data_IF_103551873192
#
_entry.id   IF_103551873192
#
_cell.length_a   1.000
_cell.length_b   1.000
_cell.length_c   1.000
_cell.angle_alpha   90.00
_cell.angle_beta   90.00
_cell.angle_gamma   90.00
#
_symmetry.space_group_name_H-M   'P 1'
#
loop_
_entity.id
_entity.type
_entity.pdbx_description
1 polymer ?
#
# COMPACT_ATOMS: atom_id res chain seq x y z
N UNK A 1 -17.07 18.45 0.17
CA UNK A 1 -16.14 17.64 1.05
C UNK A 1 -15.70 16.71 0.48
N UNK A 2 -14.47 16.65 0.72
CA UNK A 2 -13.22 15.53 -0.28
C UNK A 2 -12.98 14.48 0.88
N UNK A 3 -12.98 13.31 0.26
CA UNK A 3 -12.94 12.06 1.59
C UNK A 3 -11.13 12.62 2.02
N UNK A 4 -11.01 11.85 3.12
CA UNK A 4 -9.85 12.17 3.96
C UNK A 4 -9.52 10.63 3.69
N UNK A 5 -8.31 11.11 3.31
CA UNK A 5 -7.64 9.67 3.02
C UNK A 5 -6.68 9.35 3.97
N UNK A 6 -5.68 8.48 4.54
CA UNK A 6 -4.94 8.16 5.42
C UNK A 6 -3.77 7.29 4.85
N UNK A 7 -2.71 6.95 5.27
CA UNK A 7 -1.83 6.08 5.30
C UNK A 7 -0.63 5.79 6.53
N UNK A 8 -0.99 4.46 6.70
CA UNK A 8 -0.64 3.86 7.87
C UNK A 8 0.46 3.13 7.41
N UNK A 9 2.12 3.16 7.27
CA UNK A 9 3.43 2.46 7.40
C UNK A 9 3.39 1.45 8.99
N UNK A 10 3.38 0.58 8.80
CA UNK A 10 3.85 -0.59 9.69
C UNK A 10 5.12 -1.17 10.20
N UNK A 11 5.61 -0.88 11.13
CA UNK A 11 7.09 -1.47 11.61
C UNK A 11 7.96 -1.02 10.63
N UNK A 12 9.42 -1.07 10.66
CA UNK A 12 10.53 -0.34 9.98
C UNK A 12 10.43 -0.18 8.32
N UNK A 13 9.94 -1.89 7.74
CA UNK A 13 9.35 -1.56 6.82
C UNK A 13 8.36 -0.89 5.58
N UNK A 14 7.40 -0.67 6.72
CA UNK A 14 6.21 0.05 6.53
C UNK A 14 6.64 1.84 6.05
N UNK A 15 7.54 1.85 7.69
CA UNK A 15 8.28 3.52 7.56
C UNK A 15 9.39 3.47 6.15
N UNK A 16 10.40 2.54 5.68
CA UNK A 16 10.80 2.61 4.64
C UNK A 16 10.02 2.89 3.07
N UNK A 17 8.88 2.29 3.32
CA UNK A 17 8.28 2.48 2.07
C UNK A 17 7.16 3.93 2.26
N UNK A 18 7.21 4.82 3.76
CA UNK A 18 6.74 5.90 3.44
C UNK A 18 7.71 6.84 3.44
N UNK A 19 9.15 6.46 3.69
CA UNK A 19 10.29 7.87 2.98
C UNK A 19 9.93 8.04 1.57
N UNK A 20 10.11 6.50 0.98
CA UNK A 20 9.77 6.83 -0.59
C UNK A 20 8.48 7.27 -0.78
N UNK A 21 7.22 7.24 -0.34
CA UNK A 21 5.96 8.10 -0.51
C UNK A 21 6.36 9.68 -0.10
N UNK A 22 6.77 10.28 0.76
CA UNK A 22 7.01 11.74 0.44
C UNK A 22 8.33 12.38 0.03
N UNK A 23 9.31 11.25 -0.93
CA UNK A 23 10.00 11.55 -1.66
C UNK A 23 9.53 12.15 -3.04
N UNK A 24 8.34 11.04 -3.39
CA UNK A 24 7.67 10.96 -4.44
C UNK A 24 6.69 11.47 -4.45
N UNK A 25 6.22 12.74 -3.15
CA UNK A 25 5.17 13.60 -3.19
C UNK A 25 4.00 12.76 -2.94
N UNK A 26 3.36 11.96 -2.74
CA UNK A 26 2.12 11.70 -2.13
C UNK A 26 1.27 12.48 -2.11
N UNK A 27 0.76 13.53 -2.76
CA UNK A 27 -0.35 14.27 -2.35
C UNK A 27 -1.85 14.09 -1.71
N UNK A 28 -1.99 14.98 -0.84
CA UNK A 28 -3.77 14.31 -0.36
C UNK A 28 -4.19 13.33 0.29
N UNK A 29 -2.63 12.36 1.06
CA UNK A 29 -2.99 11.33 2.23
C UNK A 29 -2.19 11.76 3.16
N UNK A 30 -2.92 11.59 4.17
CA UNK A 30 -2.43 11.73 6.04
C UNK A 30 -1.51 10.71 5.94
N UNK A 31 0.30 10.57 6.33
CA UNK A 31 0.92 10.03 6.44
C UNK A 31 1.30 9.71 7.91
N UNK A 32 1.10 8.53 8.40
CA UNK A 32 1.26 7.91 9.46
C UNK A 32 2.32 6.99 9.71
N UNK A 33 2.90 6.76 10.77
CA UNK A 33 4.30 5.67 10.83
C UNK A 33 3.89 4.88 12.50
N UNK A 34 3.27 3.54 12.54
CA UNK A 34 3.38 2.62 13.44
C UNK A 34 4.31 2.24 13.57
N UNK A 35 5.46 2.31 14.63
CA UNK A 35 6.10 0.93 14.98
C UNK A 35 6.93 0.81 16.92
N UNK A 36 7.41 -0.14 17.12
CA UNK A 36 7.89 -0.54 18.14
C UNK A 36 8.89 0.31 18.44
N UNK A 37 9.70 0.42 17.46
CA UNK A 37 11.20 1.20 17.73
C UNK A 37 10.89 2.72 17.35
N UNK A 38 11.38 2.99 18.75
CA UNK A 38 11.28 4.59 18.63
C UNK A 38 12.49 5.18 17.57
N UNK A 39 13.64 4.84 17.31
CA UNK A 39 14.44 5.39 16.46
C UNK A 39 14.49 5.15 15.45
N UNK A 40 13.49 3.78 14.59
CA UNK A 40 13.11 4.17 13.47
C UNK A 40 12.08 5.56 12.77
N UNK A 41 11.32 5.61 13.94
CA UNK A 41 10.34 6.77 13.92
C UNK A 41 10.62 7.89 14.14
N UNK A 42 11.65 8.37 14.75
CA UNK A 42 12.46 9.79 14.80
C UNK A 42 13.52 9.85 13.35
N UNK A 43 13.45 9.41 12.57
CA UNK A 43 14.26 9.18 11.09
C UNK A 43 13.41 8.95 10.29
N UNK A 44 12.25 9.47 10.39
CA UNK A 44 10.88 9.41 9.65
C UNK A 44 10.36 11.05 9.49
N UNK A 45 10.89 11.60 8.80
CA UNK A 45 10.51 13.64 7.86
C UNK A 45 9.36 13.57 7.51
N UNK A 46 8.48 14.08 7.85
CA UNK A 46 7.06 14.44 6.99
C UNK A 46 6.13 13.60 7.24
N UNK A 47 6.08 12.22 7.91
CA UNK A 47 5.24 11.50 8.84
C UNK A 47 4.95 12.15 10.44
N UNK A 48 3.88 11.21 10.56
CA UNK A 48 3.21 11.99 11.76
C UNK A 48 3.32 9.94 12.32
N UNK A 49 4.32 10.16 13.41
CA UNK A 49 5.21 9.20 14.14
C UNK A 49 3.59 8.76 15.35
N UNK A 50 3.76 7.35 15.41
CA UNK A 50 2.78 6.55 16.31
C UNK A 50 3.67 5.64 17.30
N UNK A 51 4.39 5.45 18.37
CA UNK A 51 4.57 4.71 19.20
C UNK A 51 3.53 3.73 19.65
N UNK A 52 3.88 2.78 19.39
CA UNK A 52 3.31 1.51 19.64
C UNK A 52 3.30 0.56 20.52
N UNK A 53 3.20 -0.08 21.80
CA UNK A 53 3.72 -0.61 22.79
C UNK A 53 4.62 0.03 23.72
N UNK A 54 4.53 0.43 24.25
CA UNK A 54 5.26 1.52 25.17
C UNK A 54 5.61 1.17 26.21
N UNK A 55 4.43 0.33 26.64
CA UNK A 55 4.66 -0.86 28.08
C UNK A 55 5.30 -2.09 27.69
N UNK A 56 4.78 -2.69 26.60
CA UNK A 56 5.03 -4.24 26.03
C UNK A 56 6.81 -4.47 25.23
N UNK A 57 7.27 -3.30 24.60
CA UNK A 57 8.06 -3.35 24.17
C UNK A 57 9.62 -2.12 24.82
N UNK A 58 8.95 -0.88 25.61
CA UNK A 58 9.90 0.11 25.88
C UNK A 58 10.80 0.55 24.88
N UNK A 59 9.91 0.81 23.31
CA UNK A 59 10.40 1.61 22.29
C UNK A 59 11.74 0.79 21.88
N UNK A 60 11.92 -0.33 22.00
CA UNK A 60 13.40 -1.26 21.41
C UNK A 60 13.22 -2.01 20.19
N UNK A 61 12.05 -2.40 19.93
CA UNK A 61 11.33 -3.14 19.19
C UNK A 61 10.74 -4.50 19.38
N UNK A 62 9.82 -5.25 18.35
CA UNK A 62 9.55 -6.28 18.77
C UNK A 62 9.93 -7.28 18.76
N UNK A 63 11.52 -7.77 18.42
CA UNK A 63 12.46 -8.49 18.29
C UNK A 63 11.76 -9.67 17.35
N UNK A 64 11.71 -9.22 15.84
CA UNK A 64 10.91 -10.19 15.26
C UNK A 64 9.86 -11.45 15.59
N UNK A 65 8.69 -11.06 16.81
CA UNK A 65 8.23 -11.94 16.89
C UNK A 65 6.73 -11.36 17.00
N UNK A 66 6.00 -12.03 16.09
CA UNK A 66 4.46 -11.22 15.74
C UNK A 66 3.74 -10.91 16.49
N UNK A 67 3.73 -11.76 17.83
CA UNK A 67 3.14 -11.80 18.90
C UNK A 67 3.36 -10.57 20.22
N UNK A 68 4.69 -10.20 19.87
CA UNK A 68 4.83 -9.05 21.00
C UNK A 68 4.44 -7.28 19.98
N UNK A 69 3.96 -7.37 18.69
CA UNK A 69 3.83 -6.97 17.52
C UNK A 69 2.26 -6.23 18.04
N UNK A 70 1.46 -8.06 17.76
CA UNK A 70 0.43 -7.70 17.87
C UNK A 70 0.26 -7.06 19.36
N UNK A 71 0.66 -7.14 20.88
CA UNK A 71 0.21 -7.09 21.81
C UNK A 71 0.27 -5.87 21.75
N UNK A 72 1.79 -4.89 21.45
CA UNK A 72 2.06 -3.38 21.33
C UNK A 72 0.92 -2.75 20.52
N UNK A 73 0.19 -2.79 19.58
CA UNK A 73 -0.81 -2.39 18.95
C UNK A 73 -2.10 -2.54 19.31
N UNK A 74 -2.29 -3.68 20.23
CA UNK A 74 -3.30 -4.04 21.27
C UNK A 74 -3.52 -2.92 22.35
N UNK A 75 -2.14 -2.75 22.67
CA UNK A 75 -1.75 -1.89 23.99
C UNK A 75 -2.32 -0.35 23.36
N UNK A 76 -2.00 -0.13 21.97
CA UNK A 76 -1.96 1.20 21.41
C UNK A 76 -3.15 1.88 20.59
N UNK A 77 -3.98 1.31 20.87
CA UNK A 77 -5.42 1.06 20.10
C UNK A 77 -6.17 2.63 20.26
N UNK A 78 -6.54 2.99 21.71
CA UNK A 78 -6.62 3.97 21.77
C UNK A 78 -6.02 5.58 21.08
N UNK A 79 -5.07 5.19 21.24
CA UNK A 79 -4.02 6.56 20.72
C UNK A 79 -4.23 6.56 18.61
N UNK A 80 -4.05 5.59 18.16
CA UNK A 80 -4.28 4.84 16.94
C UNK A 80 -5.43 5.63 16.83
N UNK A 81 -6.85 5.41 17.54
CA UNK A 81 -7.88 5.08 16.54
C UNK A 81 -7.93 6.84 16.94
N UNK A 82 -7.18 7.59 17.41
CA UNK A 82 -7.16 9.41 17.68
C UNK A 82 -6.80 9.93 16.23
N UNK A 83 -5.66 9.09 15.53
CA UNK A 83 -5.12 9.61 14.37
C UNK A 83 -6.16 9.17 13.57
N UNK A 84 -6.77 8.49 13.62
CA UNK A 84 -7.87 7.83 12.61
C UNK A 84 -8.85 8.36 12.47
N UNK A 85 -9.45 9.33 13.47
CA UNK A 85 -10.35 9.85 13.31
C UNK A 85 -11.09 10.82 12.61
N UNK A 86 -12.28 10.80 12.06
CA UNK A 86 -12.46 11.69 10.49
C UNK A 86 -11.75 10.76 9.42
N UNK A 87 -11.18 10.03 9.57
CA UNK A 87 -10.73 9.48 8.26
C UNK A 87 -11.32 8.03 7.52
N UNK A 88 -11.87 8.70 6.11
CA UNK A 88 -12.74 7.63 5.43
C UNK A 88 -11.74 6.28 4.41
N UNK A 89 -10.66 6.73 4.18
CA UNK A 89 -10.02 5.69 3.96
C UNK A 89 -8.70 5.32 4.11
N UNK A 90 -8.49 4.27 5.05
CA UNK A 90 -7.14 4.11 5.17
C UNK A 90 -6.51 3.02 4.45
N UNK A 91 -5.24 3.11 4.14
CA UNK A 91 -3.89 2.34 3.42
C UNK A 91 -3.55 1.66 4.46
N UNK A 92 -3.19 0.83 4.57
CA UNK A 92 -1.91 0.29 5.54
C UNK A 92 -0.81 -0.34 4.66
N UNK A 93 -0.07 -0.55 4.90
CA UNK A 93 1.30 -0.83 4.25
C UNK A 93 2.35 -1.33 5.22
N UNK A 94 2.98 -2.49 5.09
CA UNK A 94 3.87 -3.34 5.70
C UNK A 94 4.16 -4.31 5.16
N UNK A 95 5.78 -4.60 5.77
CA UNK A 95 6.64 -6.16 5.23
C UNK A 95 6.58 -6.94 6.03
N UNK A 96 5.87 -7.68 5.40
CA UNK A 96 5.49 -8.63 6.26
C UNK A 96 6.70 -9.85 6.56
N UNK A 97 6.39 -10.56 7.66
CA UNK A 97 7.56 -11.66 8.02
C UNK A 97 8.31 -11.13 9.18
N UNK A 98 8.52 -9.85 10.00
CA UNK A 98 9.27 -9.57 10.95
C UNK A 98 7.84 -9.58 11.97
N UNK A 99 8.49 -8.99 13.22
CA UNK A 99 7.79 -8.57 14.64
C UNK A 99 6.09 -7.26 14.28
N UNK A 100 6.50 -6.46 14.38
CA UNK A 100 5.61 -5.04 14.37
C UNK A 100 4.61 -5.07 12.83
N UNK A 101 5.37 -5.16 12.03
CA UNK A 101 4.41 -5.54 10.86
C UNK A 101 3.59 -6.23 10.58
N UNK A 102 4.08 -7.62 10.70
CA UNK A 102 3.07 -9.09 10.93
C UNK A 102 1.83 -8.82 11.64
N UNK A 103 2.48 -8.86 13.01
CA UNK A 103 1.67 -8.34 14.37
C UNK A 103 0.54 -7.39 14.50
N UNK A 104 1.12 -6.15 13.89
CA UNK A 104 0.52 -4.79 14.63
C UNK A 104 -1.04 -4.69 13.39
N UNK A 105 0.19 -4.83 11.90
CA UNK A 105 -1.30 -3.98 11.02
C UNK A 105 -2.60 -5.48 10.86
N UNK A 106 -3.01 -6.09 11.39
CA UNK A 106 -4.03 -6.97 11.48
C UNK A 106 -4.97 -6.37 12.56
N UNK A 107 -4.20 -5.97 13.54
CA UNK A 107 -5.01 -5.01 14.66
C UNK A 107 -5.00 -3.89 14.33
N UNK A 108 -4.50 -2.78 13.73
CA UNK A 108 -4.98 -2.00 13.01
C UNK A 108 -5.89 -2.01 11.86
N UNK A 109 -5.88 -2.98 11.11
CA UNK A 109 -6.85 -3.49 10.35
C UNK A 109 -8.54 -3.37 11.05
N UNK A 110 -8.51 -4.53 11.55
CA UNK A 110 -9.81 -4.85 12.81
C UNK A 110 -9.95 -3.26 13.22
N UNK A 111 -9.28 -2.48 14.12
CA UNK A 111 -9.49 -1.36 14.51
C UNK A 111 -9.72 -0.05 13.28
N UNK A 112 -9.33 -0.12 12.26
CA UNK A 112 -9.91 0.29 11.23
C UNK A 112 -11.73 0.40 10.48
N UNK A 113 -11.78 -0.73 10.60
CA UNK A 113 -12.67 -1.68 10.31
C UNK A 113 -13.88 -1.66 11.01
N UNK A 114 -13.70 -1.56 12.30
CA UNK A 114 -14.33 -0.95 13.30
C UNK A 114 -15.24 0.61 13.52
N UNK A 115 -14.34 1.53 12.95
CA UNK A 115 -14.17 2.99 12.90
C UNK A 115 -15.33 2.69 11.69
N UNK A 116 -15.59 2.08 10.88
CA UNK A 116 -16.26 1.99 9.76
C UNK A 116 -15.39 2.60 8.44
N UNK A 117 -13.81 2.56 8.53
CA UNK A 117 -12.94 3.13 7.55
C UNK A 117 -13.50 2.18 6.51
N UNK A 118 -12.64 2.59 4.95
CA UNK A 118 -12.63 1.61 3.92
C UNK A 118 -11.02 1.39 3.71
N UNK A 119 -10.61 0.44 4.39
CA UNK A 119 -9.47 -0.36 4.39
C UNK A 119 -8.97 -1.47 3.74
N UNK A 120 -7.53 -0.57 2.74
CA UNK A 120 -7.34 -1.71 1.81
C UNK A 120 -5.44 -2.17 2.06
N UNK A 121 -4.98 -2.66 2.65
CA UNK A 121 -3.78 -3.70 2.72
C UNK A 121 -3.02 -3.49 1.46
N UNK A 122 -1.89 -3.02 1.77
CA UNK A 122 -0.76 -3.51 0.48
C UNK A 122 0.48 -3.40 0.96
N UNK A 123 0.76 -4.99 1.11
CA UNK A 123 2.08 -5.41 2.03
C UNK A 123 2.75 -6.26 0.52
N UNK A 124 3.98 -6.32 1.55
CA UNK A 124 5.19 -7.20 1.02
C UNK A 124 5.80 -8.67 1.69
N UNK A 125 6.01 -9.61 1.13
CA UNK A 125 6.35 -10.71 1.98
C UNK A 125 7.61 -10.53 1.60
N UNK A 126 8.66 -11.20 2.44
CA UNK A 126 10.40 -11.68 2.75
C UNK A 126 10.73 -12.11 1.06
N UNK A 127 12.09 -12.40 0.88
CA UNK A 127 12.85 -12.73 0.38
C UNK A 127 12.98 -14.14 0.52
N UNK A 128 13.26 -15.01 -0.34
CA UNK A 128 13.69 -16.21 -0.10
C UNK A 128 14.64 -16.57 0.31
N UNK A 129 15.31 -15.79 0.92
CA UNK A 129 16.94 -16.20 1.59
C UNK A 129 17.01 -15.64 3.26
N UNK A 130 15.57 -14.88 3.24
CA UNK A 130 15.36 -14.46 4.76
C UNK A 130 14.95 -15.49 5.42
N UNK A 131 14.57 -16.43 4.63
CA UNK A 131 14.27 -17.92 5.63
C UNK A 131 12.99 -18.47 5.54
N UNK A 132 12.67 -19.38 5.65
CA UNK A 132 11.10 -20.39 6.11
C UNK A 132 10.61 -19.94 6.80
N UNK A 133 10.99 -19.11 7.72
CA UNK A 133 10.24 -18.78 9.11
C UNK A 133 9.35 -17.65 9.09
N UNK A 134 10.87 -16.28 8.67
CA UNK A 134 9.92 -15.21 8.14
C UNK A 134 8.93 -15.40 6.94
N UNK A 135 8.93 -15.99 6.12
CA UNK A 135 8.07 -16.54 5.10
C UNK A 135 6.75 -17.38 5.64
N UNK A 136 7.34 -17.68 6.51
CA UNK A 136 6.03 -18.81 7.15
C UNK A 136 4.79 -17.93 8.31
N UNK A 137 5.88 -16.55 8.68
CA UNK A 137 5.15 -15.93 9.65
C UNK A 137 4.47 -14.57 8.67
N UNK A 138 4.99 -14.30 7.55
CA UNK A 138 4.39 -13.27 6.69
C UNK A 138 3.45 -14.13 5.95
N UNK A 139 2.90 -15.19 5.84
CA UNK A 139 1.85 -15.95 5.23
C UNK A 139 0.58 -16.00 6.21
N UNK A 140 1.08 -16.02 7.58
CA UNK A 140 -0.29 -16.51 8.54
C UNK A 140 -0.14 -14.17 8.88
N UNK A 141 0.30 -13.56 8.79
CA UNK A 141 -0.22 -12.39 8.66
C UNK A 141 -0.95 -11.86 7.34
N UNK A 142 -0.82 -12.49 6.35
CA UNK A 142 -1.90 -12.11 5.30
C UNK A 142 -3.11 -12.56 5.17
N UNK A 143 -2.94 -14.53 5.54
CA UNK A 143 -4.15 -14.91 6.12
C UNK A 143 -4.95 -14.03 7.28
N UNK A 144 -4.65 -13.49 8.25
CA UNK A 144 -4.94 -12.40 9.09
C UNK A 144 -5.88 -11.78 8.53
N UNK A 145 -4.89 -10.56 7.70
CA UNK A 145 -5.33 -9.58 6.72
C UNK A 145 -6.44 -9.69 5.99
N UNK A 146 -6.76 -10.69 5.27
CA UNK A 146 -7.50 -11.87 4.33
C UNK A 146 -9.19 -11.51 4.96
N UNK A 147 -8.72 -12.31 6.12
CA UNK A 147 -9.90 -12.88 7.09
C UNK A 147 -10.89 -11.28 7.86
N UNK A 148 -10.08 -10.32 8.03
CA UNK A 148 -10.40 -9.19 8.19
C UNK A 148 -11.04 -7.73 7.26
N UNK A 149 -9.82 -7.57 6.34
CA UNK A 149 -10.24 -6.66 4.79
C UNK A 149 -10.92 -7.46 3.91
N UNK A 150 -11.50 -6.58 2.98
CA UNK A 150 -12.11 -7.53 2.05
C UNK A 150 -10.90 -7.13 0.70
N UNK A 151 -10.18 -6.12 1.06
CA UNK A 151 -9.39 -5.72 -0.47
C UNK A 151 -7.84 -5.95 0.61
N UNK A 152 -7.22 -6.63 -0.33
CA UNK A 152 -5.23 -7.40 0.44
C UNK A 152 -4.53 -7.24 -0.93
N UNK A 153 -3.98 -6.49 -0.98
CA UNK A 153 -2.48 -6.44 -2.00
C UNK A 153 -1.30 -7.16 -1.73
N UNK A 154 -0.94 -8.23 -1.98
CA UNK A 154 0.39 -8.97 -1.81
C UNK A 154 1.11 -8.86 -2.92
N UNK A 155 2.79 -7.83 -2.63
CA UNK A 155 3.64 -7.59 -3.57
C UNK A 155 4.74 -8.66 -2.73
N UNK A 156 5.08 -9.78 -4.13
CA UNK A 156 6.36 -10.66 -3.46
C UNK A 156 7.42 -10.00 -3.80
N UNK A 157 8.05 -9.73 -2.75
CA UNK A 157 9.53 -9.14 -3.27
C UNK A 157 10.54 -10.19 -4.19
N UNK A 158 10.10 -10.83 -3.99
CA UNK A 158 10.71 -12.31 -4.97
C UNK A 158 10.89 -11.59 -6.09
N UNK A 159 9.12 -10.84 -6.47
CA UNK A 159 9.27 -10.76 -8.01
C UNK A 159 9.96 -10.02 -8.41
N UNK A 160 10.84 -8.95 -7.77
CA UNK A 160 12.06 -8.07 -8.13
C UNK A 160 12.84 -8.67 -8.90
N UNK A 161 13.59 -9.92 -8.92
CA UNK A 161 14.06 -10.69 -9.29
C UNK A 161 13.80 -10.87 -10.79
N UNK A 162 12.44 -10.80 -11.32
CA UNK A 162 12.00 -10.64 -12.52
C UNK A 162 12.64 -9.23 -13.78
N UNK A 163 12.83 -8.15 -12.82
CA UNK A 163 13.24 -6.95 -13.56
C UNK A 163 14.53 -5.89 -13.55
N UNK A 164 15.34 -7.14 -12.18
CA UNK A 164 16.46 -6.59 -12.31
C UNK A 164 17.86 -7.76 -13.07
N UNK A 165 18.93 -7.00 -12.95
CA UNK A 165 20.26 -8.05 -13.08
C UNK A 165 20.71 -8.05 -11.91
N UNK A 166 21.84 -9.51 -11.91
CA UNK A 166 22.67 -9.62 -10.59
C UNK A 166 23.74 -8.70 -10.80
N UNK A 167 24.13 -7.94 -10.97
CA UNK A 167 24.76 -6.45 -10.58
C UNK A 167 23.95 -5.81 -9.96
N UNK A 168 22.76 -5.64 -9.93
CA UNK A 168 21.74 -4.81 -8.98
C UNK A 168 21.97 -4.89 -7.74
N UNK A 169 22.48 -3.57 -7.42
CA UNK A 169 22.61 -3.54 -5.18
C UNK A 169 21.53 -3.44 -4.75
N UNK A 170 21.21 -4.32 -3.54
CA UNK A 170 20.23 -4.80 -3.01
C UNK A 170 19.42 -3.66 -2.29
N UNK A 171 20.33 -2.34 -2.19
CA UNK A 171 19.59 -1.31 -1.97
C UNK A 171 18.41 -0.65 -2.95
N UNK A 172 19.03 -0.94 -3.94
CA UNK A 172 18.00 -0.50 -5.41
C UNK A 172 17.24 -1.20 -5.59
N UNK A 173 17.45 -2.63 -5.13
CA UNK A 173 15.79 -3.58 -5.07
C UNK A 173 15.02 -3.33 -3.88
N UNK A 174 15.35 -3.00 -2.68
CA UNK A 174 14.13 -2.12 -1.59
C UNK A 174 13.68 -1.46 -2.12
N UNK A 175 14.25 -0.31 -3.23
CA UNK A 175 13.93 1.12 -3.60
C UNK A 175 12.98 1.16 -4.60
N UNK A 176 13.05 -0.72 -5.45
CA UNK A 176 11.77 -0.79 -6.35
C UNK A 176 10.67 -1.30 -5.86
N UNK A 177 10.97 -2.70 -4.72
CA UNK A 177 9.94 -2.60 -3.99
C UNK A 177 9.32 -1.30 -3.22
N UNK A 178 9.92 -0.50 -2.56
CA UNK A 178 9.06 0.61 -2.25
C UNK A 178 8.23 1.14 -3.34
N UNK A 179 9.02 1.60 -4.06
CA UNK A 179 8.54 2.21 -5.57
C UNK A 179 7.30 1.63 -5.65
N UNK A 180 7.17 0.18 -6.02
CA UNK A 180 5.79 -0.12 -6.12
C UNK A 180 4.84 -0.33 -4.94
N UNK A 181 4.88 0.06 -3.54
CA UNK A 181 4.09 -0.02 -2.98
C UNK A 181 3.63 1.34 -3.12
N UNK A 182 4.36 2.45 -3.42
CA UNK A 182 3.96 3.69 -3.79
C UNK A 182 3.08 3.96 -5.05
N UNK A 183 3.96 3.27 -5.95
CA UNK A 183 2.42 3.11 -7.03
C UNK A 183 1.18 2.42 -7.04
N UNK A 184 1.05 1.48 -5.93
CA UNK A 184 -0.05 1.31 -5.36
C UNK A 184 -1.31 1.99 -4.58
N UNK A 185 -0.81 2.90 -3.68
CA UNK A 185 -1.33 3.70 -2.98
C UNK A 185 -1.32 4.97 -3.75
N UNK A 186 -0.73 5.44 -4.39
CA UNK A 186 -0.66 6.60 -5.72
C UNK A 186 -1.96 6.40 -6.81
N UNK A 187 -2.05 5.19 -7.15
CA UNK A 187 -2.79 4.66 -8.09
C UNK A 187 -4.74 4.57 -7.49
N UNK A 188 -4.90 4.27 -6.83
CA UNK A 188 -5.95 4.37 -5.69
C UNK A 188 -6.23 5.85 -4.93
N UNK A 189 -5.02 6.50 -4.54
CA UNK A 189 -5.28 7.28 -4.04
C UNK A 189 -5.80 8.31 -5.55
N UNK A 190 -4.96 8.45 -6.64
CA UNK A 190 -5.26 9.19 -7.51
C UNK A 190 -7.01 9.40 -8.18
N UNK A 191 -7.40 8.34 -8.26
CA UNK A 191 -8.89 7.69 -8.48
C UNK A 191 -9.80 8.53 -7.68
N UNK A 192 -9.38 8.82 -6.23
CA UNK A 192 -10.52 9.56 -5.26
C UNK A 192 -9.90 10.64 -5.37
N UNK A 193 -8.73 11.34 -5.19
CA UNK A 193 -8.66 12.45 -5.21
C UNK A 193 -8.61 13.88 -6.51
N UNK A 194 -8.10 13.31 -7.40
CA UNK A 194 -7.87 13.89 -8.86
C UNK A 194 -9.18 14.08 -9.58
N UNK A 195 -9.79 15.33 -9.77
CA UNK A 195 -10.55 15.82 -10.38
C UNK A 195 -10.43 15.21 -11.89
N UNK A 196 -11.01 14.42 -12.56
CA UNK A 196 -11.07 14.04 -14.10
C UNK A 196 -11.95 14.82 -14.94
N UNK A 197 -11.94 14.66 -16.54
CA UNK A 197 -13.03 14.38 -16.83
C UNK A 197 -14.31 13.47 -16.78
N UNK A 198 -14.10 12.77 -15.81
CA UNK A 198 -15.07 11.53 -15.59
C UNK A 198 -14.55 11.43 -14.22
N UNK A 199 -15.35 11.83 -13.07
CA UNK A 199 -15.02 11.54 -11.50
C UNK A 199 -15.45 10.25 -11.35
N UNK A 200 -14.71 9.31 -10.77
CA UNK A 200 -15.51 8.17 -10.04
C UNK A 200 -15.66 8.64 -8.31
N UNK A 201 -17.02 8.49 -8.68
CA UNK A 201 -17.19 8.84 -6.65
C UNK A 201 -16.53 7.69 -5.70
N UNK A 202 -16.51 8.42 -4.83
CA UNK A 202 -16.01 7.25 -3.85
C UNK A 202 -16.45 6.28 -3.22
N UNK A 203 -18.04 6.68 -3.43
CA UNK A 203 -19.02 5.29 -3.28
C UNK A 203 -19.05 3.88 -4.34
N UNK A 204 -19.00 4.63 -5.07
CA UNK A 204 -18.23 3.55 -6.29
C UNK A 204 -16.58 2.65 -6.55
N UNK A 205 -15.74 3.72 -5.70
CA UNK A 205 -14.57 2.85 -5.31
C UNK A 205 -14.80 1.47 -4.37
N UNK A 206 -15.79 2.61 -2.83
CA UNK A 206 -16.04 1.64 -1.91
C UNK A 206 -16.30 0.31 -2.21
N UNK A 207 -17.47 0.12 -3.30
CA UNK A 207 -18.66 -0.58 -3.68
C UNK A 207 -17.86 -1.55 -4.62
N UNK A 208 -16.51 -1.73 -4.97
CA UNK A 208 -15.92 -2.28 -6.12
C UNK A 208 -14.65 -3.41 -4.75
N UNK A 209 -14.04 -2.57 -4.07
CA UNK A 209 -13.03 -2.58 -2.86
C UNK A 209 -13.42 -3.28 -1.99
N UNK A 210 -15.24 -3.61 -1.74
CA UNK A 210 -16.15 -4.37 -1.11
C UNK A 210 -16.00 -5.72 -0.95
N UNK A 211 -15.85 -6.15 -2.73
CA UNK A 211 -15.65 -7.23 -2.85
C UNK A 211 -13.97 -8.14 -2.18
N UNK A 212 -14.62 -9.31 -1.33
CA UNK A 212 -13.59 -9.89 -0.89
C UNK A 212 -13.10 -10.72 -1.64
N UNK A 213 -11.55 -10.68 -1.28
CA UNK A 213 -10.39 -11.29 -2.08
C UNK A 213 -9.05 -10.33 -2.23
N UNK A 214 -8.06 -11.75 -3.11
CA UNK A 214 -7.00 -10.77 -3.34
C UNK A 214 -7.30 -9.25 -4.85
N UNK A 215 -6.69 -8.46 -4.08
CA UNK A 215 -6.35 -7.76 -5.17
C UNK A 215 -5.06 -7.66 -5.90
N UNK A 216 -4.98 -7.17 -7.30
CA UNK A 216 -3.94 -6.77 -7.94
C UNK A 216 -4.00 -5.06 -8.28
N UNK A 217 -3.08 -4.18 -8.49
CA UNK A 217 -3.08 -3.01 -9.61
C UNK A 217 -1.92 -3.23 -10.42
N UNK A 218 -2.11 -2.50 -11.45
CA UNK A 218 -1.12 -2.19 -12.35
C UNK A 218 -0.94 -0.58 -12.83
N UNK A 219 0.40 -0.31 -13.42
CA UNK A 219 0.12 0.92 -13.79
C UNK A 219 0.95 1.20 -15.10
N UNK A 220 0.79 1.30 -16.05
CA UNK A 220 1.24 1.26 -17.44
C UNK A 220 1.49 3.01 -17.75
N UNK A 221 2.68 3.15 -18.46
CA UNK A 221 3.12 4.90 -18.93
C UNK A 221 3.69 4.46 -20.20
N UNK A 222 2.89 5.49 -21.30
CA UNK A 222 3.21 4.93 -23.02
C UNK A 222 3.36 6.11 -23.46
N UNK A 223 4.44 6.37 -24.28
CA UNK A 223 3.71 7.49 -25.63
C UNK A 223 4.11 7.10 -26.97
N UNK A 224 3.54 7.59 -27.71
CA UNK A 224 3.96 7.30 -29.52
C UNK A 224 2.56 7.68 -29.74
N UNK A 225 2.35 6.59 -31.25
CA UNK A 225 0.79 6.39 -31.65
C UNK A 225 0.41 4.86 -31.16
N UNK A 226 1.35 4.00 -30.46
CA UNK A 226 0.57 2.85 -30.42
C UNK A 226 0.60 2.97 -28.64
N UNK A 227 0.50 4.53 -27.71
CA UNK A 227 0.71 4.29 -26.23
C UNK A 227 -0.32 3.89 -25.41
N UNK A 228 -1.47 3.83 -26.51
CA UNK A 228 -2.59 3.49 -25.56
C UNK A 228 -2.43 1.76 -25.70
N UNK A 229 -2.24 1.26 -26.27
CA UNK A 229 -2.04 -0.67 -26.51
C UNK A 229 -0.74 -1.07 -25.59
N UNK A 230 0.02 -0.10 -25.50
CA UNK A 230 1.36 -0.45 -24.98
C UNK A 230 1.23 0.04 -23.57
N UNK A 231 0.69 1.24 -22.84
CA UNK A 231 0.12 1.12 -21.87
C UNK A 231 -0.81 0.09 -21.17
N UNK A 232 -1.55 -0.08 -21.81
CA UNK A 232 -3.07 -1.42 -21.12
C UNK A 232 -2.04 -2.70 -21.39
N UNK A 233 -1.03 -2.54 -22.09
CA UNK A 233 -0.13 -4.24 -21.62
C UNK A 233 0.81 -3.80 -20.90
N UNK A 234 1.63 -2.78 -20.67
CA UNK A 234 2.18 -3.02 -19.14
C UNK A 234 1.44 -2.75 -17.82
N UNK A 235 0.64 -2.27 -17.96
CA UNK A 235 -0.17 -2.21 -16.46
C UNK A 235 -0.47 -3.75 -15.96
N UNK A 236 -0.76 -4.65 -17.37
CA UNK A 236 -1.55 -6.13 -16.85
C UNK A 236 0.06 -6.64 -17.11
N UNK A 237 0.69 -6.72 -17.15
CA UNK A 237 1.88 -7.50 -17.41
C UNK A 237 3.40 -6.91 -16.01
N UNK A 238 2.94 -6.15 -15.23
CA UNK A 238 3.60 -5.89 -13.92
C UNK A 238 3.98 -7.08 -13.77
N UNK A 239 5.34 -7.24 -13.74
CA UNK A 239 6.17 -8.51 -13.20
C UNK A 239 6.37 -8.85 -11.68
N UNK A 240 6.36 -7.27 -11.06
CA UNK A 240 5.98 -7.42 -9.42
C UNK A 240 4.94 -8.08 -9.14
N UNK A 241 3.55 -7.97 -10.11
CA UNK A 241 2.36 -8.38 -8.86
C UNK A 241 2.76 -10.14 -9.09
N UNK A 242 2.23 -11.01 -8.54
CA UNK A 242 2.33 -11.98 -8.47
C UNK A 242 1.27 -12.84 -9.74
N UNK A 243 1.37 -13.57 -10.38
CA UNK A 243 0.81 -14.66 -11.82
C UNK A 243 -0.89 -15.16 -11.55
N UNK A 244 -1.47 -13.85 -11.19
CA UNK A 244 -2.73 -13.68 -11.35
C UNK A 244 -3.21 -13.75 -12.36
N UNK A 245 -4.22 -14.78 -13.14
CA UNK A 245 -4.91 -14.71 -14.16
C UNK A 245 -6.48 -13.95 -13.80
N UNK A 246 -6.27 -12.80 -14.45
CA UNK A 246 -7.51 -12.33 -14.60
C UNK A 246 -8.81 -13.05 -14.56
N UNK A 247 -8.84 -13.91 -14.71
CA UNK A 247 -10.22 -15.02 -14.96
C UNK A 247 -10.60 -14.87 -13.56
N UNK A 248 -12.04 -14.88 -13.79
CA UNK A 248 -12.45 -14.79 -12.26
C UNK A 248 -12.93 -13.39 -11.40
N UNK A 249 -12.15 -12.51 -12.01
CA UNK A 249 -12.24 -10.98 -11.68
C UNK A 249 -13.62 -10.49 -11.30
N UNK A 250 -13.61 -10.38 -10.41
CA UNK A 250 -15.28 -10.14 -10.15
C UNK A 250 -15.38 -8.45 -10.03
N UNK A 251 -14.53 -7.69 -9.89
CA UNK A 251 -14.63 -5.65 -10.23
C UNK A 251 -13.08 -5.57 -10.42
N UNK A 252 -13.42 -4.79 -11.66
CA UNK A 252 -11.85 -4.06 -12.53
C UNK A 252 -12.54 -2.63 -12.31
N UNK A 253 -11.52 -1.69 -11.83
CA UNK A 253 -11.53 -0.40 -11.68
C UNK A 253 -10.14 0.00 -12.38
N UNK A 254 -10.58 1.04 -13.16
CA UNK A 254 -9.88 1.17 -14.31
C UNK A 254 -9.45 3.35 -14.78
N UNK A 255 -8.71 3.29 -14.55
CA UNK A 255 -7.77 5.14 -14.73
C UNK A 255 -7.08 5.24 -16.16
N UNK A 256 -7.49 6.38 -17.00
CA UNK A 256 -7.39 6.69 -17.83
C UNK A 256 -6.70 8.19 -17.86
N UNK A 257 -5.61 8.12 -18.19
CA UNK A 257 -4.87 9.58 -17.77
C UNK A 257 -4.26 10.34 -19.06
N UNK A 258 -4.53 11.47 -20.04
CA UNK A 258 -3.94 11.56 -20.76
C UNK A 258 -3.18 13.17 -20.68
N UNK A 259 -1.94 12.38 -20.67
CA UNK A 259 -1.03 14.14 -20.52
C UNK A 259 -0.96 15.14 -21.24
N UNK A 260 -1.57 14.72 -22.19
CA UNK A 260 -1.35 15.50 -23.84
C UNK A 260 -2.71 16.11 -24.44
N UNK A 261 -3.20 16.17 -23.58
CA UNK A 261 -4.60 17.46 -24.40
C UNK A 261 -4.04 18.93 -23.90
N UNK A 262 -2.85 19.52 -24.69
CA UNK A 262 -2.38 20.62 -24.50
C UNK A 262 -3.06 21.28 -25.92
N UNK A 263 -3.71 20.93 -27.45
CA UNK A 263 -4.41 21.69 -28.21
C UNK A 263 -5.70 21.00 -28.70
N UNK A 264 -6.66 21.35 -29.06
CA UNK A 264 -7.56 20.98 -29.88
C UNK A 264 -7.83 20.28 -30.50
N UNK A 265 -8.27 19.11 -30.78
CA UNK A 265 -8.15 18.21 -31.85
C UNK A 265 -8.53 19.20 -33.33
N UNK A 266 -8.00 18.58 -34.61
CA UNK A 266 -8.55 19.93 -35.53
C UNK A 266 -10.02 19.13 -35.89
N UNK A 267 -10.44 18.14 -35.53
CA UNK A 267 -12.22 17.72 -35.62
C UNK A 267 -12.81 18.91 -34.88
N UNK A 268 -12.28 19.50 -33.60
CA UNK A 268 -13.07 20.42 -32.75
C UNK A 268 -13.17 21.88 -33.67
N UNK A 269 -12.41 21.95 -34.21
CA UNK A 269 -12.61 23.62 -35.33
C UNK A 269 -12.96 23.59 -36.44
N UNK A 270 -14.20 22.29 -36.19
CA UNK A 270 -15.43 22.22 -37.62
C UNK A 270 -16.54 22.22 -37.14
N UNK A 271 -16.90 23.08 -36.06
CA UNK A 271 -18.28 23.41 -36.06
C UNK A 271 -18.74 25.12 -36.23
#
# INVERSE_FOLDING_TARGET
LRPRLALIGVGGGGGNALKTMVEQGLDGVDLFAANTDVQDLENLKGVTPISIGSHSTEGLGAGADPKVGKKAAEESQEEIRRYLEGTHMLFITACLGGGTGTGAAPVIAQLAKDMGILTVAIVTTPWSFEGKKRMSSAKNGIDELCSILDTVIVIPNQNIFRIINEKTPMKECEDLVNKTLYDGVSAISALIMKNGSINIDFADVKTIMQHKGKAVFGVGVSSGEDRAILSAEDAISNPMLDDLSLKGTKGLLVSLTCLLYTSPSPRDSIA
#
